data_IF_219312447319
#
_entry.id   IF_219312447319
#
_cell.length_a   1.000
_cell.length_b   1.000
_cell.length_c   1.000
_cell.angle_alpha   90.00
_cell.angle_beta   90.00
_cell.angle_gamma   90.00
#
_symmetry.space_group_name_H-M   'P 1'
#
loop_
_entity.id
_entity.type
_entity.pdbx_description
1 polymer ?
#
# COMPACT_ATOMS: atom_id res chain seq x y z
N UNK A 1 -27.11 19.44 9.75
CA UNK A 1 -26.19 18.32 10.10
C UNK A 1 -24.84 18.73 10.21
N UNK A 2 -24.50 19.50 9.50
CA UNK A 2 -23.19 20.21 9.56
C UNK A 2 -22.29 20.77 10.98
N UNK A 3 -23.20 21.39 11.63
CA UNK A 3 -22.99 21.75 12.92
C UNK A 3 -22.38 21.06 13.95
N UNK A 4 -22.93 20.24 14.11
CA UNK A 4 -22.36 18.45 14.94
C UNK A 4 -21.13 18.15 15.09
N UNK A 5 -21.22 17.81 13.89
CA UNK A 5 -19.76 17.18 13.25
C UNK A 5 -18.41 18.30 13.57
N UNK A 6 -18.91 19.56 13.46
CA UNK A 6 -17.83 20.83 13.26
C UNK A 6 -17.91 20.99 15.14
N UNK A 7 -18.39 20.83 16.01
CA UNK A 7 -18.82 20.77 17.56
C UNK A 7 -18.01 19.28 17.86
N UNK A 8 -17.59 18.23 17.12
CA UNK A 8 -17.43 16.98 17.91
C UNK A 8 -15.65 17.26 17.49
N UNK A 9 -15.37 17.93 16.56
CA UNK A 9 -13.88 18.16 16.11
C UNK A 9 -13.22 18.73 16.78
N UNK A 10 -14.04 19.93 17.14
CA UNK A 10 -12.98 21.02 17.57
C UNK A 10 -12.91 20.72 19.58
N UNK A 11 -13.98 19.59 19.81
CA UNK A 11 -13.92 19.54 21.33
C UNK A 11 -12.71 17.70 21.37
N UNK A 12 -12.31 17.76 20.35
CA UNK A 12 -11.48 16.15 19.90
C UNK A 12 -9.85 17.25 20.28
N UNK A 13 -9.99 18.53 19.43
CA UNK A 13 -8.26 19.34 19.57
C UNK A 13 -8.91 19.82 20.89
N UNK A 14 -9.29 20.48 21.35
CA UNK A 14 -9.43 20.93 22.92
C UNK A 14 -9.05 19.88 23.98
N UNK A 15 -9.46 18.54 23.68
CA UNK A 15 -9.18 17.58 24.61
C UNK A 15 -7.79 16.91 24.23
N UNK A 16 -6.99 17.36 23.22
CA UNK A 16 -5.75 17.12 22.57
C UNK A 16 -4.80 17.79 23.34
N UNK A 17 -5.31 19.12 22.76
CA UNK A 17 -4.71 20.25 23.81
C UNK A 17 -4.29 20.87 25.07
N UNK A 18 -5.63 20.24 25.57
CA UNK A 18 -5.40 20.23 27.35
C UNK A 18 -4.44 19.11 27.62
N UNK A 19 -4.67 17.96 27.34
CA UNK A 19 -3.55 17.25 27.76
C UNK A 19 -2.09 17.17 27.36
N UNK A 20 -2.04 17.88 26.56
CA UNK A 20 -0.34 18.34 26.12
C UNK A 20 -0.20 19.76 27.01
N UNK A 21 -1.36 20.32 27.42
CA UNK A 21 -0.48 21.27 28.43
C UNK A 21 -0.69 21.06 29.89
N UNK A 22 -1.31 20.07 30.01
CA UNK A 22 -0.97 19.37 31.44
C UNK A 22 -0.47 19.74 32.42
N UNK A 23 0.89 19.69 32.41
CA UNK A 23 1.91 19.87 33.11
C UNK A 23 2.93 21.24 32.66
N UNK A 24 2.09 22.58 32.08
CA UNK A 24 3.17 23.61 31.80
C UNK A 24 4.04 23.22 30.51
N UNK A 25 3.15 22.50 30.30
CA UNK A 25 4.06 21.95 28.63
C UNK A 25 4.95 20.69 28.85
N UNK A 26 4.82 20.26 29.97
CA UNK A 26 6.33 19.41 30.00
C UNK A 26 6.15 17.95 29.37
N UNK A 27 4.43 17.61 29.46
CA UNK A 27 4.19 16.73 29.04
C UNK A 27 4.30 16.31 27.04
N UNK A 28 4.03 17.37 26.60
CA UNK A 28 4.39 17.13 25.36
C UNK A 28 5.94 17.23 24.90
N UNK A 29 6.89 17.45 25.56
CA UNK A 29 8.26 17.09 25.96
C UNK A 29 8.30 15.94 26.10
N UNK A 30 8.25 15.62 26.95
CA UNK A 30 8.00 13.93 28.03
C UNK A 30 7.65 12.69 26.56
N UNK A 31 6.43 13.16 26.24
CA UNK A 31 6.02 12.35 25.06
C UNK A 31 6.99 12.45 23.45
N UNK A 32 7.83 13.50 23.34
CA UNK A 32 8.63 14.08 22.23
C UNK A 32 9.11 12.93 22.09
N UNK A 33 10.16 12.72 23.48
CA UNK A 33 11.46 11.92 23.92
C UNK A 33 10.79 10.61 23.91
N UNK A 34 9.99 10.02 24.18
CA UNK A 34 9.32 8.59 24.58
C UNK A 34 9.19 8.54 23.04
N UNK A 35 8.37 8.62 22.04
CA UNK A 35 8.52 8.70 20.74
C UNK A 35 10.10 8.57 20.14
N UNK A 36 10.94 9.54 20.18
CA UNK A 36 11.78 9.31 20.30
C UNK A 36 13.16 7.64 20.67
N UNK A 37 12.95 7.68 21.44
CA UNK A 37 13.51 6.80 22.09
C UNK A 37 12.35 5.36 21.44
N UNK A 38 11.41 5.46 21.20
CA UNK A 38 11.03 4.10 20.39
C UNK A 38 11.24 4.19 19.39
N UNK A 39 10.99 5.13 18.77
CA UNK A 39 11.20 4.99 17.14
C UNK A 39 12.99 4.33 16.84
N UNK A 40 14.30 5.14 17.55
CA UNK A 40 15.34 4.05 17.63
C UNK A 40 15.15 3.24 17.88
N UNK A 41 14.51 2.61 19.50
CA UNK A 41 14.61 1.42 19.54
C UNK A 41 13.98 0.13 18.66
N UNK A 42 13.13 0.24 17.65
CA UNK A 42 12.12 -0.27 16.64
C UNK A 42 12.79 -0.50 15.64
N UNK A 43 13.90 0.30 15.78
CA UNK A 43 14.91 0.69 14.65
C UNK A 43 14.30 1.20 13.00
N UNK A 44 13.32 2.38 13.42
CA UNK A 44 12.80 2.83 12.13
C UNK A 44 13.89 3.46 11.71
N UNK A 45 13.86 3.03 10.43
CA UNK A 45 15.02 3.92 9.41
C UNK A 45 14.46 4.06 8.12
N UNK A 46 14.57 4.72 7.39
CA UNK A 46 14.41 5.41 6.54
C UNK A 46 15.64 5.68 5.46
N UNK A 47 15.90 5.21 4.50
CA UNK A 47 17.52 4.83 3.64
C UNK A 47 17.14 6.15 2.34
N UNK A 48 17.57 7.49 2.98
CA UNK A 48 17.53 7.94 1.48
C UNK A 48 18.35 7.47 0.77
N UNK A 49 18.23 7.01 -0.17
CA UNK A 49 19.54 7.16 -1.44
C UNK A 49 19.89 7.97 -2.26
N UNK A 50 19.42 9.40 -2.06
CA UNK A 50 19.34 10.38 -2.63
C UNK A 50 21.22 10.78 -2.28
N UNK A 51 22.05 10.52 -1.27
CA UNK A 51 23.15 11.43 -0.95
C UNK A 51 24.13 9.86 -0.98
N UNK A 52 25.41 10.75 -1.50
CA UNK A 52 27.05 10.44 -1.75
C UNK A 52 27.13 9.58 -0.06
N UNK A 53 26.30 9.91 1.07
CA UNK A 53 26.58 9.83 2.11
C UNK A 53 25.16 8.91 2.79
N UNK A 54 25.32 7.40 3.11
CA UNK A 54 24.22 6.64 3.42
C UNK A 54 23.70 7.00 4.89
N UNK A 55 23.27 8.26 4.69
CA UNK A 55 22.61 8.51 6.54
C UNK A 55 21.50 8.09 6.41
N UNK A 56 21.40 7.10 7.48
CA UNK A 56 19.97 6.80 8.14
C UNK A 56 19.11 7.52 8.38
N UNK A 57 18.07 8.57 7.75
CA UNK A 57 17.22 9.09 8.53
C UNK A 57 16.26 8.27 9.28
N UNK A 58 16.38 8.71 10.88
CA UNK A 58 15.64 8.40 11.44
C UNK A 58 14.47 8.75 11.15
N UNK A 59 13.14 8.13 11.22
CA UNK A 59 11.53 8.21 10.95
C UNK A 59 11.05 9.72 12.22
N UNK A 60 10.83 10.48 11.69
CA UNK A 60 10.16 11.99 12.54
C UNK A 60 8.68 11.22 12.76
N UNK A 61 8.48 11.42 14.18
CA UNK A 61 6.69 11.32 14.40
C UNK A 61 6.42 12.42 15.14
N UNK A 62 5.82 13.48 14.90
CA UNK A 62 5.16 14.62 15.81
C UNK A 62 4.51 13.70 17.21
N UNK A 63 4.18 14.05 17.96
CA UNK A 63 3.20 14.06 19.10
C UNK A 63 1.85 14.97 18.92
N UNK A 64 1.84 15.50 18.01
CA UNK A 64 0.25 16.17 17.66
C UNK A 64 0.08 15.26 16.20
N UNK A 65 -0.82 14.65 16.43
CA UNK A 65 -1.44 13.93 15.56
C UNK A 65 -2.57 14.75 14.58
N UNK A 66 -2.39 14.70 13.91
CA UNK A 66 -4.14 15.07 12.39
C UNK A 66 -5.04 14.71 12.83
N UNK A 67 -5.83 15.30 13.53
CA UNK A 67 -7.35 14.94 13.48
C UNK A 67 -8.10 14.95 12.26
N UNK A 68 -9.11 13.98 12.18
CA UNK A 68 -10.41 13.70 10.96
C UNK A 68 -11.22 13.33 11.73
N UNK A 69 -12.50 14.13 11.73
CA UNK A 69 -13.66 13.14 12.15
C UNK A 69 -14.19 12.59 10.89
N UNK A 70 -14.85 11.47 11.70
CA UNK A 70 -15.54 10.56 10.79
C UNK A 70 -16.05 10.93 9.84
N UNK A 71 -16.74 11.91 9.92
CA UNK A 71 -17.73 12.11 8.48
C UNK A 71 -17.00 12.31 7.31
N UNK A 72 -15.70 13.14 7.82
CA UNK A 72 -14.99 13.56 6.65
C UNK A 72 -14.16 12.41 6.10
N UNK A 73 -13.65 10.94 6.72
CA UNK A 73 -12.98 10.23 6.86
C UNK A 73 -13.97 9.29 5.84
N UNK A 74 -14.82 9.29 6.25
CA UNK A 74 -16.13 8.16 5.63
C UNK A 74 -16.37 8.51 4.06
N UNK A 75 -16.41 10.80 3.91
CA UNK A 75 -16.77 11.00 2.45
C UNK A 75 -15.47 10.70 1.67
N UNK A 76 -14.42 10.50 2.21
CA UNK A 76 -13.15 10.53 1.75
C UNK A 76 -13.21 9.02 0.79
N UNK A 77 -13.84 7.98 2.26
CA UNK A 77 -13.29 6.68 2.08
C UNK A 77 -14.64 5.90 0.67
N UNK A 78 -15.57 6.53 0.72
CA UNK A 78 -16.81 6.62 -0.43
C UNK A 78 -16.13 6.69 -1.92
N UNK A 79 -15.71 8.65 -1.75
CA UNK A 79 -14.96 8.81 -3.43
C UNK A 79 -13.89 7.88 -3.66
N UNK A 80 -12.54 7.64 -2.24
CA UNK A 80 -11.83 6.73 -3.33
C UNK A 80 -12.05 5.04 -3.61
N UNK A 81 -12.99 4.45 -2.54
CA UNK A 81 -13.46 3.17 -3.24
C UNK A 81 -14.22 3.40 -4.34
N UNK A 82 -14.82 4.19 -5.02
CA UNK A 82 -15.35 4.85 -6.49
C UNK A 82 -14.45 4.79 -7.33
N UNK A 83 -13.40 5.19 -7.05
CA UNK A 83 -11.98 5.99 -7.97
C UNK A 83 -11.43 4.02 -7.96
N UNK A 84 -11.22 3.83 -6.96
CA UNK A 84 -11.05 2.05 -7.11
C UNK A 84 -11.84 1.12 -8.08
N UNK A 85 -12.91 1.58 -8.03
CA UNK A 85 -14.01 0.42 -8.83
C UNK A 85 -13.96 0.72 -10.14
N UNK A 86 -13.25 2.07 -10.64
CA UNK A 86 -13.05 2.86 -11.92
C UNK A 86 -11.90 2.53 -12.62
N UNK A 87 -10.91 2.32 -11.53
CA UNK A 87 -9.45 1.46 -12.23
C UNK A 87 -9.62 -0.01 -12.50
N UNK A 88 -10.20 -0.68 -11.88
CA UNK A 88 -10.54 -1.91 -12.03
C UNK A 88 -10.80 -2.05 -12.87
N UNK A 89 -12.37 -1.37 -12.96
CA UNK A 89 -12.99 -1.46 -14.61
C UNK A 89 -12.12 -1.37 -15.89
N UNK A 90 -11.54 0.02 -15.96
CA UNK A 90 -10.40 0.18 -16.76
C UNK A 90 -9.48 -0.92 -16.48
N UNK A 91 -8.48 -0.83 -16.06
CA UNK A 91 -7.35 -2.43 -16.28
C UNK A 91 -8.21 -3.79 -16.57
N UNK A 92 -9.34 -3.78 -16.34
CA UNK A 92 -10.26 -5.31 -17.26
C UNK A 92 -10.71 -5.08 -18.12
N UNK A 93 -10.58 -3.83 -19.16
CA UNK A 93 -10.96 -3.57 -20.58
C UNK A 93 -9.32 -3.18 -21.07
N UNK A 94 -8.64 -2.81 -20.64
CA UNK A 94 -7.05 -2.28 -20.79
C UNK A 94 -6.55 -3.70 -21.30
N UNK A 95 -6.61 -4.49 -20.67
CA UNK A 95 -5.63 -5.82 -20.41
C UNK A 95 -6.38 -6.80 -20.93
N UNK A 96 -7.95 -6.77 -21.43
CA UNK A 96 -9.14 -7.22 -21.84
C UNK A 96 -9.52 -7.14 -23.45
N UNK A 97 -10.72 -6.74 -23.36
CA UNK A 97 -11.52 -6.59 -24.85
C UNK A 97 -10.90 -5.42 -25.23
N UNK A 98 -10.29 -4.26 -24.69
CA UNK A 98 -10.00 -2.88 -25.25
C UNK A 98 -10.93 -1.94 -25.97
N UNK A 99 -12.33 -1.94 -25.06
CA UNK A 99 -13.46 -1.28 -25.63
C UNK A 99 -12.83 0.33 -25.94
N UNK A 100 -12.87 0.23 -25.20
CA UNK A 100 -12.05 2.14 -24.88
C UNK A 100 -11.15 2.70 -25.72
N UNK A 101 -10.46 1.65 -26.04
CA UNK A 101 -9.52 2.12 -26.75
C UNK A 101 -10.05 1.92 -28.40
N UNK A 102 -10.88 0.75 -28.70
CA UNK A 102 -11.18 0.94 -30.11
C UNK A 102 -12.86 1.65 -30.44
N UNK A 103 -13.09 2.09 -29.49
CA UNK A 103 -14.03 3.42 -29.45
C UNK A 103 -13.64 4.80 -29.78
N UNK A 104 -11.96 4.73 -29.21
CA UNK A 104 -11.42 6.22 -29.11
C UNK A 104 -11.46 6.57 -27.94
N UNK A 105 -12.59 6.33 -26.67
CA UNK A 105 -12.05 7.05 -25.42
C UNK A 105 -10.99 7.45 -25.18
N UNK A 106 -10.24 6.11 -25.26
CA UNK A 106 -8.83 6.27 -24.81
C UNK A 106 -7.91 6.36 -26.43
N UNK A 107 -6.87 7.68 -26.10
CA UNK A 107 -6.20 7.39 -27.07
C UNK A 107 -4.60 6.16 -26.79
N UNK A 108 -4.80 5.62 -27.88
CA UNK A 108 -3.90 4.41 -28.40
C UNK A 108 -2.03 5.22 -27.90
N UNK A 109 -1.74 6.58 -27.75
CA UNK A 109 -0.31 7.22 -27.41
C UNK A 109 -0.29 7.17 -25.90
N UNK A 110 -1.52 7.10 -25.01
CA UNK A 110 -1.81 7.46 -23.67
C UNK A 110 -1.79 6.18 -22.71
N UNK A 111 -2.21 4.52 -23.75
CA UNK A 111 -1.59 3.28 -23.49
C UNK A 111 -0.51 3.21 -23.80
N UNK A 112 -0.31 3.01 -24.96
CA UNK A 112 1.20 2.31 -25.81
C UNK A 112 2.46 3.19 -25.64
N UNK A 113 1.89 4.11 -25.13
CA UNK A 113 3.40 4.99 -24.94
C UNK A 113 3.81 4.99 -23.50
N UNK A 114 3.33 4.44 -22.71
CA UNK A 114 3.16 3.97 -20.98
C UNK A 114 3.81 3.53 -20.90
N UNK A 115 5.36 3.73 -20.42
CA UNK A 115 6.13 3.16 -19.88
C UNK A 115 5.84 1.45 -18.95
N UNK A 116 4.70 1.98 -18.19
CA UNK A 116 4.51 1.09 -17.38
C UNK A 116 3.09 0.10 -17.65
N UNK A 117 2.43 0.40 -19.50
CA UNK A 117 2.04 -0.44 -19.67
C UNK A 117 2.90 -2.05 -20.45
N UNK A 118 2.26 -3.02 -19.75
CA UNK A 118 2.79 -4.50 -19.85
C UNK A 118 1.76 -5.01 -20.79
N UNK A 119 2.75 -5.40 -21.77
CA UNK A 119 1.79 -6.16 -22.70
C UNK A 119 1.48 -7.63 -22.19
N UNK A 120 2.29 -7.67 -21.98
CA UNK A 120 2.00 -9.85 -21.36
C UNK A 120 1.07 -9.84 -20.37
N UNK A 121 0.93 -8.79 -19.86
CA UNK A 121 -0.49 -8.43 -18.79
C UNK A 121 -1.94 -8.73 -19.82
N UNK A 122 -1.63 -8.60 -21.08
CA UNK A 122 -3.33 -8.89 -22.20
C UNK A 122 -3.73 -10.40 -21.50
N UNK A 123 -4.88 -10.68 -21.97
CA UNK A 123 -5.74 -11.53 -21.65
C UNK A 123 -5.10 -12.57 -20.34
N UNK A 124 -4.99 -12.03 -19.44
CA UNK A 124 -4.58 -12.29 -17.49
C UNK A 124 -5.83 -12.05 -17.69
N UNK A 125 -6.49 -13.28 -16.82
CA UNK A 125 -7.70 -13.72 -15.38
C UNK A 125 -7.48 -13.67 -13.92
N UNK A 126 -6.66 -12.11 -13.74
CA UNK A 126 -6.17 -12.75 -12.10
C UNK A 126 -7.11 -13.23 -11.40
N UNK A 127 -6.93 -13.88 -10.52
CA UNK A 127 -7.27 -14.57 -9.29
C UNK A 127 -8.25 -13.79 -8.08
N UNK A 128 -7.35 -12.13 -8.14
CA UNK A 128 -7.68 -11.39 -7.24
C UNK A 128 -7.89 -10.07 -8.37
N UNK A 129 -8.42 -9.00 -7.65
CA UNK A 129 -8.65 -7.96 -8.23
C UNK A 129 -7.38 -7.09 -8.91
N UNK A 130 -7.48 -6.45 -9.95
CA UNK A 130 -6.34 -6.20 -10.53
C UNK A 130 -5.68 -5.21 -9.28
N UNK A 131 -6.39 -4.43 -8.84
CA UNK A 131 -6.30 -3.24 -7.70
C UNK A 131 -6.70 -3.67 -6.46
N UNK A 132 -5.60 -4.58 -5.36
CA UNK A 132 -6.40 -5.26 -4.17
C UNK A 132 -6.01 -3.64 -3.03
N UNK A 133 -4.80 -3.10 -3.21
CA UNK A 133 -5.01 -1.46 -2.55
C UNK A 133 -4.29 -0.35 -3.04
N UNK A 134 -4.42 0.86 -2.95
CA UNK A 134 -4.65 1.81 -3.78
C UNK A 134 -4.32 2.95 -2.80
N UNK A 135 -2.73 3.47 -3.36
CA UNK A 135 -2.31 4.86 -2.22
C UNK A 135 -2.99 6.09 -3.43
N UNK A 136 -3.47 6.81 -2.41
CA UNK A 136 -3.49 8.56 -2.81
C UNK A 136 -3.07 9.52 -2.29
N UNK A 137 -2.63 10.25 -3.17
CA UNK A 137 -2.09 11.65 -2.52
C UNK A 137 -3.71 12.83 -2.47
N UNK A 138 -3.56 13.31 -1.12
CA UNK A 138 -4.66 14.45 -1.16
C UNK A 138 -4.36 15.70 -0.63
N UNK A 139 -5.08 16.51 -0.93
CA UNK A 139 -4.52 17.58 -0.95
C UNK A 139 -5.96 18.44 -0.31
N UNK A 140 -6.40 19.69 0.90
CA UNK A 140 -7.18 20.09 1.70
C UNK A 140 -6.66 21.37 0.50
N UNK A 141 -7.68 22.52 0.19
CA UNK A 141 -7.59 23.62 -0.30
C UNK A 141 -8.23 24.39 0.82
N UNK A 142 -7.64 25.48 0.77
CA UNK A 142 -8.09 26.91 1.78
C UNK A 142 -9.56 26.63 1.73
N UNK A 143 -10.34 26.37 1.13
CA UNK A 143 -12.02 26.36 1.15
C UNK A 143 -12.47 25.17 1.71
N UNK A 144 -11.39 24.20 2.23
CA UNK A 144 -11.38 22.83 3.09
C UNK A 144 -12.16 22.14 1.78
N UNK A 145 -12.12 22.06 0.70
CA UNK A 145 -12.59 20.78 -0.27
C UNK A 145 -10.98 19.98 -0.69
N UNK A 146 -11.61 18.88 -0.69
CA UNK A 146 -10.70 17.70 -0.77
C UNK A 146 -10.28 17.45 -2.41
N UNK A 147 -8.67 17.36 -3.03
CA UNK A 147 -8.34 16.60 -4.06
C UNK A 147 -7.38 15.41 -3.87
N UNK A 148 -7.55 14.73 -5.06
CA UNK A 148 -7.01 13.86 -5.12
C UNK A 148 -5.43 14.22 -6.05
N UNK A 149 -4.75 14.50 -6.02
CA UNK A 149 -3.42 15.11 -6.67
C UNK A 149 -2.84 13.72 -7.39
N UNK A 150 -2.62 12.57 -6.66
CA UNK A 150 -2.09 11.30 -7.29
C UNK A 150 -2.54 9.72 -6.66
N UNK A 151 -2.02 8.88 -7.03
CA UNK A 151 -2.07 7.65 -7.39
C UNK A 151 -0.90 7.07 -7.39
N UNK A 152 -1.11 5.60 -6.42
CA UNK A 152 0.16 4.58 -6.36
C UNK A 152 -0.26 3.51 -6.39
N UNK A 153 -0.23 1.97 -7.72
CA UNK A 153 -1.12 1.59 -7.01
C UNK A 153 0.48 -0.51 -7.54
N UNK A 154 1.67 0.02 -7.94
CA UNK A 154 2.65 -0.58 -8.41
C UNK A 154 3.12 -1.38 -7.39
N UNK A 155 3.35 -0.75 -6.32
CA UNK A 155 3.70 -1.47 -4.59
C UNK A 155 3.64 -0.10 -3.93
N UNK A 156 2.55 0.05 -3.61
CA UNK A 156 1.97 1.20 -2.48
C UNK A 156 3.07 1.54 -1.22
N UNK A 157 3.54 2.32 -0.93
CA UNK A 157 4.63 2.25 0.13
C UNK A 157 3.74 2.73 1.38
N UNK A 158 3.79 2.76 2.93
CA UNK A 158 3.63 3.75 3.94
C UNK A 158 2.97 2.77 4.60
N UNK A 159 2.14 1.99 4.45
CA UNK A 159 1.13 1.29 5.16
C UNK A 159 1.93 0.94 6.74
N UNK A 160 2.67 0.27 6.02
CA UNK A 160 3.45 -0.57 7.54
C UNK A 160 4.24 0.77 8.49
N UNK A 161 4.32 1.53 8.11
CA UNK A 161 4.91 3.07 8.96
C UNK A 161 3.85 3.48 9.58
N UNK A 162 2.80 3.63 8.90
CA UNK A 162 1.57 4.12 9.58
C UNK A 162 1.00 3.34 10.48
N UNK A 163 0.99 1.95 10.40
CA UNK A 163 0.53 1.12 11.39
C UNK A 163 1.87 0.91 12.73
N UNK A 164 3.34 1.28 12.51
CA UNK A 164 3.62 1.47 13.77
C UNK A 164 3.95 2.88 14.51
N UNK A 165 3.55 3.43 13.57
CA UNK A 165 3.40 5.02 14.26
C UNK A 165 2.33 5.40 14.95
N UNK A 166 1.07 4.49 14.86
CA UNK A 166 0.07 3.94 15.44
C UNK A 166 0.35 3.27 16.81
N UNK A 167 1.22 2.51 16.72
CA UNK A 167 1.78 1.26 17.69
C UNK A 167 1.96 2.20 18.85
N UNK A 168 3.20 2.93 18.08
CA UNK A 168 4.12 3.97 19.36
C UNK A 168 3.27 4.97 19.56
N UNK A 169 2.44 5.89 19.39
CA UNK A 169 1.28 6.83 19.63
C UNK A 169 -0.22 5.93 20.71
N UNK A 170 -0.02 4.84 20.97
CA UNK A 170 -1.04 4.12 21.14
C UNK A 170 -0.47 3.39 22.45
N UNK A 171 0.93 3.57 22.59
CA UNK A 171 1.81 3.18 24.01
C UNK A 171 2.09 4.59 24.66
N UNK A 172 2.13 5.77 23.80
CA UNK A 172 2.61 7.23 24.58
C UNK A 172 1.69 7.74 25.28
N UNK A 173 0.37 8.08 24.39
CA UNK A 173 -0.74 8.70 24.44
C UNK A 173 -1.97 7.50 24.60
N UNK A 174 -1.75 5.93 25.01
CA UNK A 174 -3.25 5.31 24.62
C UNK A 174 -4.25 5.64 25.77
N UNK A 175 -4.26 6.47 26.55
CA UNK A 175 -5.20 6.78 27.55
C UNK A 175 -5.88 7.90 26.55
N UNK A 176 -5.23 8.76 26.02
CA UNK A 176 -5.75 10.02 25.07
C UNK A 176 -6.80 9.47 23.93
N UNK A 177 -5.78 8.42 23.01
CA UNK A 177 -6.81 8.12 22.18
C UNK A 177 -7.94 7.19 22.37
N UNK A 178 -7.90 6.71 23.62
CA UNK A 178 -9.37 6.06 24.28
C UNK A 178 -10.48 7.23 24.23
N UNK A 179 -9.92 8.24 25.28
CA UNK A 179 -11.00 9.16 25.63
C UNK A 179 -11.46 9.94 24.14
N UNK A 180 -10.63 9.85 23.14
CA UNK A 180 -11.32 10.67 21.76
C UNK A 180 -12.00 9.70 20.98
N UNK A 181 -12.08 8.20 21.32
CA UNK A 181 -12.77 7.31 20.25
C UNK A 181 -11.79 6.76 19.11
N UNK A 182 -10.71 7.19 18.87
CA UNK A 182 -9.84 7.06 17.78
C UNK A 182 -10.01 5.60 17.39
N UNK A 183 -10.37 5.74 15.85
CA UNK A 183 -10.61 4.52 15.02
C UNK A 183 -9.92 3.60 15.14
N UNK A 184 -9.39 2.40 14.87
CA UNK A 184 -8.45 1.36 15.08
C UNK A 184 -8.51 0.83 13.75
N UNK A 185 -6.62 0.18 13.86
CA UNK A 185 -6.24 0.02 11.86
C UNK A 185 -6.68 -1.16 11.92
N UNK A 186 -6.53 -2.02 13.41
CA UNK A 186 -6.51 -3.49 13.24
C UNK A 186 -7.53 -4.51 12.01
N UNK A 187 -8.86 -3.91 12.34
CA UNK A 187 -10.07 -4.19 11.24
C UNK A 187 -8.69 -4.23 9.83
N UNK A 188 -8.62 -3.30 9.22
CA UNK A 188 -8.26 -3.47 7.87
C UNK A 188 -6.82 -4.58 7.67
N UNK A 189 -5.75 -4.37 8.50
CA UNK A 189 -4.87 -5.40 8.76
C UNK A 189 -5.68 -7.11 8.75
N UNK A 190 -6.29 -7.24 9.40
CA UNK A 190 -7.19 -8.60 9.71
C UNK A 190 -7.54 -8.94 7.93
N UNK A 191 -8.63 -8.25 7.01
CA UNK A 191 -8.95 -7.92 6.02
C UNK A 191 -8.11 -7.94 5.01
N UNK A 192 -7.13 -7.49 4.86
CA UNK A 192 -5.51 -7.78 3.89
C UNK A 192 -5.32 -9.06 3.90
N UNK A 193 -4.61 -9.56 5.33
CA UNK A 193 -4.37 -10.96 5.85
C UNK A 193 -5.89 -12.09 5.34
N UNK A 194 -6.82 -11.66 5.41
CA UNK A 194 -7.82 -12.82 5.05
C UNK A 194 -7.75 -12.46 3.63
N UNK A 195 -7.80 -11.83 2.51
CA UNK A 195 -8.01 -11.42 1.70
C UNK A 195 -6.82 -12.39 0.12
N UNK A 196 -5.57 -12.41 1.25
CA UNK A 196 -4.35 -13.26 0.58
C UNK A 196 -4.22 -14.06 0.91
N UNK A 197 -5.02 -14.68 2.38
CA UNK A 197 -5.23 -16.56 2.50
C UNK A 197 -6.23 -16.93 2.17
N UNK A 198 -7.34 -15.82 1.51
CA UNK A 198 -8.35 -16.88 0.89
C UNK A 198 -8.16 -18.28 -0.42
N UNK A 199 -9.14 -19.04 -0.18
CA UNK A 199 -8.84 -20.41 -0.76
C UNK A 199 -7.39 -20.76 -0.58
N UNK A 200 -7.25 -20.47 0.24
CA UNK A 200 -5.40 -20.99 0.41
C UNK A 200 -5.81 -22.40 1.43
N UNK A 201 -5.17 -23.45 1.15
CA UNK A 201 -4.99 -24.90 1.51
C UNK A 201 -4.34 -24.29 3.13
N UNK A 202 -4.31 -25.47 3.88
CA UNK A 202 -4.26 -25.31 5.12
C UNK A 202 -2.65 -25.31 5.31
N UNK A 203 -1.61 -25.23 4.71
CA UNK A 203 -0.27 -25.11 4.45
C UNK A 203 0.57 -24.57 3.81
N UNK A 204 -0.64 -23.55 2.71
CA UNK A 204 -0.06 -22.88 2.11
C UNK A 204 0.42 -21.91 2.52
N UNK A 205 1.29 -20.79 2.27
CA UNK A 205 2.22 -19.38 2.81
C UNK A 205 1.67 -18.45 1.98
N UNK A 206 1.47 -17.78 2.45
CA UNK A 206 1.54 -15.77 1.85
C UNK A 206 2.83 -15.54 2.66
N UNK A 207 3.26 -14.83 1.70
CA UNK A 207 4.43 -14.15 1.58
C UNK A 207 4.30 -12.57 1.19
N UNK A 208 5.48 -11.62 1.72
CA UNK A 208 5.52 -10.59 1.58
C UNK A 208 6.79 -10.38 0.12
N UNK A 209 6.68 -10.12 -0.87
CA UNK A 209 8.12 -10.34 -1.80
C UNK A 209 8.32 -8.56 -2.20
N UNK A 210 9.68 -9.16 -1.75
CA UNK A 210 10.70 -7.70 -1.07
C UNK A 210 12.04 -7.73 -2.41
N UNK A 211 12.54 -6.33 -2.87
CA UNK A 211 13.61 -6.08 -3.47
C UNK A 211 14.90 -7.03 -2.63
N UNK A 212 14.51 -6.79 -1.53
CA UNK A 212 15.65 -7.46 -0.35
C UNK A 212 16.42 -5.94 0.17
N UNK A 213 17.01 -6.02 1.33
CA UNK A 213 17.41 -5.05 1.89
C UNK A 213 18.35 -3.68 1.69
N UNK A 214 18.65 -3.48 0.14
CA UNK A 214 18.90 -2.20 -0.54
C UNK A 214 17.76 -1.45 -1.16
N UNK A 215 16.70 -1.84 -1.03
CA UNK A 215 15.87 -0.94 -1.10
C UNK A 215 15.13 0.04 0.08
N UNK A 216 14.50 1.48 0.05
CA UNK A 216 14.23 2.66 1.46
C UNK A 216 13.42 1.58 2.11
N UNK A 217 12.21 1.44 1.76
CA UNK A 217 11.03 0.62 2.60
C UNK A 217 11.67 -0.40 2.70
N UNK A 218 12.61 -1.51 2.82
CA UNK A 218 13.11 -2.64 3.53
C UNK A 218 12.24 -2.56 4.87
N UNK A 219 12.24 -1.90 5.84
CA UNK A 219 12.27 -1.97 7.21
C UNK A 219 10.78 -2.10 7.20
N UNK A 220 10.05 -1.31 6.55
CA UNK A 220 8.17 -1.48 6.26
C UNK A 220 8.35 -2.84 5.73
N UNK A 221 8.60 -3.34 4.99
CA UNK A 221 8.36 -4.79 4.38
C UNK A 221 8.47 -5.99 5.51
N UNK A 222 9.64 -5.83 6.45
CA UNK A 222 9.68 -6.91 7.34
C UNK A 222 9.11 -6.76 8.30
N UNK A 223 8.58 -5.70 8.96
CA UNK A 223 7.73 -5.31 10.01
C UNK A 223 5.84 -5.82 9.40
N UNK A 224 5.74 -5.40 8.24
CA UNK A 224 4.53 -5.55 7.39
C UNK A 224 4.50 -7.38 7.41
N UNK A 225 5.22 -7.95 6.93
CA UNK A 225 5.38 -9.09 6.88
C UNK A 225 5.15 -10.36 8.74
N UNK A 226 6.06 -9.48 9.50
CA UNK A 226 5.81 -9.96 10.43
C UNK A 226 4.23 -9.78 11.09
N UNK A 227 3.99 -8.56 10.59
CA UNK A 227 2.52 -8.32 11.68
C UNK A 227 1.44 -9.09 10.91
N UNK A 228 1.21 -9.40 9.37
CA UNK A 228 0.54 -10.23 8.56
C UNK A 228 0.75 -11.38 9.18
N UNK A 229 1.98 -11.97 9.53
CA UNK A 229 2.39 -13.42 9.28
C UNK A 229 2.64 -14.24 8.74
N UNK A 230 3.20 -13.16 7.62
CA UNK A 230 3.81 -13.20 6.06
C UNK A 230 4.81 -13.90 6.41
N UNK A 231 5.69 -15.10 5.46
CA UNK A 231 6.69 -15.08 5.06
C UNK A 231 7.54 -13.83 4.32
N UNK A 232 8.59 -12.99 5.05
CA UNK A 232 9.64 -12.33 3.95
C UNK A 232 10.69 -13.14 2.84
N UNK A 233 9.90 -12.57 2.03
CA UNK A 233 11.14 -13.68 0.48
C UNK A 233 11.31 -12.57 -0.31
N UNK A 234 12.53 -13.00 -1.13
CA UNK A 234 13.18 -12.29 -2.14
C UNK A 234 13.01 -13.01 -3.66
N UNK A 235 13.06 -12.99 -4.37
CA UNK A 235 12.91 -13.67 -5.56
C UNK A 235 13.82 -14.83 -5.72
N UNK A 236 14.84 -14.87 -5.38
CA UNK A 236 16.06 -16.11 -5.30
C UNK A 236 15.28 -17.18 -4.53
N UNK A 237 14.48 -16.74 -3.21
CA UNK A 237 13.87 -17.82 -2.73
C UNK A 237 12.71 -18.69 -2.81
N UNK A 238 11.94 -18.18 -4.20
CA UNK A 238 10.88 -18.41 -4.61
C UNK A 238 11.24 -19.23 -6.15
N UNK A 239 10.47 -20.02 -6.58
CA UNK A 239 10.58 -21.39 -7.85
C UNK A 239 9.20 -21.24 -8.36
N UNK A 240 8.44 -21.41 -9.50
CA UNK A 240 7.70 -21.86 -10.15
C UNK A 240 7.96 -23.34 -10.40
N UNK A 241 6.77 -23.98 -9.65
CA UNK A 241 6.84 -25.75 -10.56
C UNK A 241 5.46 -25.76 -11.29
N UNK A 242 5.33 -26.52 -12.15
CA UNK A 242 3.85 -26.36 -12.75
C UNK A 242 3.44 -24.84 -12.78
N UNK A 243 2.22 -24.65 -12.59
CA UNK A 243 1.55 -23.36 -12.07
C UNK A 243 1.60 -22.31 -10.92
N UNK A 244 2.35 -23.41 -9.89
CA UNK A 244 2.07 -22.75 -8.12
C UNK A 244 3.65 -22.00 -8.47
N UNK A 245 3.14 -21.15 -7.42
CA UNK A 245 4.97 -20.52 -6.61
C UNK A 245 5.17 -21.32 -5.55
N UNK A 246 5.99 -21.63 -5.20
CA UNK A 246 7.03 -22.53 -4.65
C UNK A 246 8.09 -21.44 -3.83
N UNK A 247 7.89 -21.58 -2.54
CA UNK A 247 9.12 -21.10 -1.54
C UNK A 247 10.23 -22.41 -1.72
N UNK A 248 11.16 -22.04 -1.10
CA UNK A 248 12.58 -22.94 -1.02
C UNK A 248 12.72 -22.44 0.12
N UNK A 249 12.35 -23.64 0.83
CA UNK A 249 12.47 -23.97 2.31
C UNK A 249 14.17 -25.21 2.69
N UNK A 250 14.72 -25.35 3.91
CA UNK A 250 15.55 -26.58 4.45
C UNK A 250 15.19 -27.82 4.02
N UNK A 251 13.34 -27.90 4.43
CA UNK A 251 13.13 -28.64 4.28
C UNK A 251 12.38 -29.34 2.95
N UNK A 252 12.63 -28.70 1.89
CA UNK A 252 11.80 -28.24 0.29
C UNK A 252 11.53 -27.64 0.09
N UNK A 253 10.48 -27.42 -1.09
CA UNK A 253 9.58 -26.91 -1.55
C UNK A 253 8.17 -26.68 -0.72
N UNK A 254 7.68 -25.60 -0.48
CA UNK A 254 6.36 -25.01 0.19
C UNK A 254 5.66 -24.31 -0.88
N UNK A 255 4.28 -24.48 -1.07
CA UNK A 255 3.53 -24.07 -1.96
C UNK A 255 3.30 -22.64 -1.16
N UNK A 256 2.81 -21.71 -1.97
CA UNK A 256 2.65 -20.11 -2.03
C UNK A 256 1.65 -19.89 -2.59
N UNK A 257 0.54 -19.31 -1.92
CA UNK A 257 -0.98 -18.93 -2.71
C UNK A 257 -1.31 -17.87 -2.30
N UNK A 258 -0.49 -16.96 -1.89
CA UNK A 258 -0.67 -15.26 -1.36
C UNK A 258 0.40 -14.41 -1.77
N UNK A 259 0.66 -13.35 -2.56
CA UNK A 259 2.13 -12.75 -2.38
C UNK A 259 1.47 -11.36 -1.99
N UNK A 260 1.70 -10.56 -1.06
CA UNK A 260 1.82 -8.74 -1.22
C UNK A 260 3.48 -8.65 -2.10
N UNK A 261 2.86 -8.32 -3.32
CA UNK A 261 3.95 -7.42 -3.75
C UNK A 261 4.52 -6.28 -3.44
N UNK A 262 6.05 -6.33 -3.42
CA UNK A 262 6.69 -5.02 -3.46
C UNK A 262 7.92 -4.63 -3.85
N UNK A 263 7.80 -6.09 -5.11
CA UNK A 263 8.78 -5.40 -6.59
C UNK A 263 7.89 -5.20 -7.50
N UNK A 264 8.41 -4.07 -8.48
CA UNK A 264 7.96 -3.54 -9.44
C UNK A 264 7.61 -4.02 -10.90
N UNK A 265 6.00 -3.61 -11.11
CA UNK A 265 6.04 -4.52 -12.00
C UNK A 265 6.71 -5.51 -13.42
N UNK A 266 7.57 -4.24 -14.09
CA UNK A 266 8.39 -5.01 -14.70
C UNK A 266 9.74 -5.61 -14.08
N UNK A 267 9.59 -5.76 -12.96
CA UNK A 267 11.14 -6.86 -12.47
C UNK A 267 10.70 -8.31 -11.91
N UNK A 268 9.14 -8.22 -11.93
CA UNK A 268 8.83 -8.93 -10.87
C UNK A 268 9.24 -10.17 -11.63
N UNK A 269 9.28 -10.47 -13.31
CA UNK A 269 9.69 -11.85 -13.68
C UNK A 269 10.69 -11.56 -14.67
N UNK A 270 11.85 -12.38 -14.91
CA UNK A 270 12.96 -11.98 -15.58
C UNK A 270 12.82 -12.47 -16.86
N UNK A 271 11.63 -13.80 -17.09
CA UNK A 271 11.43 -15.11 -18.39
C UNK A 271 10.88 -13.50 -19.26
N UNK A 272 9.52 -13.23 -19.01
CA UNK A 272 8.61 -12.23 -19.45
C UNK A 272 8.65 -10.74 -20.07
N UNK A 273 9.62 -10.18 -18.92
CA UNK A 273 9.62 -8.74 -18.24
C UNK A 273 11.02 -8.31 -18.30
N UNK A 274 11.80 -8.14 -17.33
CA UNK A 274 13.02 -7.44 -17.41
C UNK A 274 13.84 -8.73 -17.21
N UNK A 275 14.98 -8.84 -18.36
CA UNK A 275 15.79 -10.49 -18.07
C UNK A 275 16.87 -10.12 -17.56
N UNK A 276 17.04 -8.95 -17.01
CA UNK A 276 17.94 -8.15 -15.67
C UNK A 276 17.65 -7.86 -14.35
N UNK A 277 16.62 -8.18 -14.64
CA UNK A 277 16.22 -8.31 -12.76
C UNK A 277 16.42 -9.51 -11.64
N UNK A 278 17.08 -9.25 -10.99
CA UNK A 278 17.43 -10.05 -9.71
C UNK A 278 16.25 -10.17 -8.57
N UNK A 279 15.38 -9.22 -8.38
CA UNK A 279 13.85 -8.67 -8.07
C UNK A 279 12.81 -9.69 -8.11
N UNK A 280 12.81 -10.51 -9.26
CA UNK A 280 11.54 -11.22 -9.26
C UNK A 280 12.06 -13.04 -9.33
N UNK A 281 10.93 -13.58 -10.13
CA UNK A 281 11.33 -15.10 -9.99
C UNK A 281 10.99 -15.76 -11.57
N UNK A 282 11.47 -16.30 -11.87
CA UNK A 282 11.29 -16.94 -13.24
C UNK A 282 10.02 -18.02 -13.19
N UNK A 283 9.01 -17.53 -14.47
CA UNK A 283 7.59 -17.80 -14.33
C UNK A 283 6.93 -17.65 -13.69
N UNK A 284 7.13 -16.26 -12.79
CA UNK A 284 5.62 -15.73 -12.14
C UNK A 284 4.73 -15.43 -12.97
N UNK A 285 4.90 -14.76 -13.65
CA UNK A 285 3.87 -14.40 -14.73
C UNK A 285 2.53 -15.33 -15.38
N UNK A 286 3.56 -16.67 -15.55
CA UNK A 286 2.93 -17.38 -15.99
C UNK A 286 2.17 -18.36 -14.59
N UNK A 287 2.59 -18.27 -13.66
CA UNK A 287 1.59 -18.48 -12.35
C UNK A 287 0.45 -17.79 -12.21
N UNK A 288 0.65 -16.67 -12.38
CA UNK A 288 -0.19 -15.79 -11.91
C UNK A 288 -1.49 -15.44 -13.31
N UNK A 289 -1.15 -15.96 -14.65
CA UNK A 289 -2.07 -16.18 -15.76
C UNK A 289 -2.71 -17.57 -15.55
N UNK A 290 -1.88 -18.76 -14.82
CA UNK A 290 -2.62 -19.99 -14.87
C UNK A 290 -3.51 -19.93 -13.45
N UNK A 291 -3.91 -19.03 -12.39
CA UNK A 291 -4.61 -18.81 -11.50
C UNK A 291 -3.62 -19.28 -9.92
N UNK A 292 -2.50 -19.85 -10.16
CA UNK A 292 -1.84 -20.62 -9.41
C UNK A 292 -1.13 -19.54 -8.82
N UNK A 293 -1.33 -18.91 -8.25
CA UNK A 293 -1.05 -17.74 -6.98
C UNK A 293 -1.90 -16.53 -6.76
N UNK A 294 -2.48 -16.01 -6.22
CA UNK A 294 -2.62 -14.40 -5.97
C UNK A 294 -2.12 -13.73 -5.38
N UNK A 295 -2.44 -12.67 -6.29
CA UNK A 295 -1.28 -11.23 -6.08
C UNK A 295 -1.92 -9.85 -5.61
N UNK A 296 -1.97 -9.31 -4.99
CA UNK A 296 -1.91 -8.09 -4.42
C UNK A 296 -0.85 -6.73 -4.50
N UNK A 297 -0.47 -5.94 -5.73
CA UNK A 297 -1.56 -6.06 -6.88
C UNK A 297 -1.00 -6.71 -7.84
N UNK A 298 -1.99 -7.39 -8.89
CA UNK A 298 -1.82 -7.63 -10.00
C UNK A 298 -0.64 -7.08 -11.12
N UNK A 299 -0.11 -7.68 -11.40
CA UNK A 299 1.31 -6.98 -12.32
C UNK A 299 0.46 -6.01 -13.50
N UNK A 300 0.60 -5.02 -14.31
CA UNK A 300 0.43 -4.00 -15.06
C UNK A 300 -0.43 -3.08 -14.57
N UNK A 301 -1.33 -3.11 -13.06
CA UNK A 301 -1.78 -2.32 -12.49
C UNK A 301 -1.08 -0.54 -12.60
N UNK A 302 0.15 -0.66 -12.22
CA UNK A 302 0.70 0.48 -12.25
C UNK A 302 0.46 1.76 -13.63
N UNK A 303 0.39 1.12 -14.49
CA UNK A 303 -0.35 2.10 -15.96
C UNK A 303 -1.27 3.21 -15.53
N UNK A 304 -1.96 2.65 -14.80
CA UNK A 304 -2.52 3.95 -13.80
C UNK A 304 -2.34 4.50 -12.95
N UNK A 305 -0.81 4.62 -12.78
CA UNK A 305 -0.22 5.65 -11.54
C UNK A 305 0.29 7.36 -12.68
N UNK A 306 0.50 6.89 -13.83
CA UNK A 306 0.63 7.92 -14.69
C UNK A 306 0.04 9.23 -14.21
N UNK A 307 0.25 10.61 -13.86
CA UNK A 307 -0.23 11.38 -14.00
C UNK A 307 -1.11 11.85 -15.31
N UNK A 308 -1.05 11.40 -16.50
CA UNK A 308 -1.80 11.84 -17.41
C UNK A 308 -3.14 10.78 -17.25
N UNK A 309 -3.86 10.46 -17.08
CA UNK A 309 -5.09 9.49 -16.50
C UNK A 309 -5.58 10.67 -15.57
N UNK A 310 -5.32 11.39 -14.65
CA UNK A 310 -5.42 12.06 -14.03
C UNK A 310 -6.77 13.47 -14.91
N UNK A 311 -6.12 13.65 -16.14
CA UNK A 311 -6.62 15.04 -16.73
C UNK A 311 -7.25 13.91 -17.74
N UNK A 312 -7.94 12.81 -18.01
CA UNK A 312 -8.96 12.06 -18.49
C UNK A 312 -9.70 11.47 -17.67
N UNK A 313 -9.97 11.29 -16.49
CA UNK A 313 -11.06 10.72 -15.86
C UNK A 313 -12.13 10.76 -15.89
N UNK A 314 -12.42 12.04 -15.85
CA UNK A 314 -13.84 13.12 -16.22
C UNK A 314 -14.59 12.56 -17.39
N UNK A 315 -13.94 12.79 -18.79
CA UNK A 315 -14.38 12.27 -19.78
C UNK A 315 -14.66 10.69 -19.63
N UNK A 316 -14.06 10.20 -18.45
CA UNK A 316 -14.18 8.56 -18.97
C UNK A 316 -15.41 8.18 -18.22
N UNK A 317 -15.84 9.01 -17.07
CA UNK A 317 -16.94 8.73 -16.20
C UNK A 317 -18.62 8.63 -16.70
N UNK A 318 -18.29 9.57 -18.03
CA UNK A 318 -19.62 9.83 -18.54
C UNK A 318 -20.33 8.38 -19.71
#
# INVERSE_FOLDING_TARGET
>A
MSDTASQTIDTAWDTLFSALDYDEGNQQARWAEEVERRLKENGLTYQAHTSKHHQNRQGQLDVVPYLMNESTFEHLARGLSQRMRFFEALLSDIYGERHLLADGSIPADLLFANPDYLIEAHGLNPQTPWVSFLAHDLVRDASGQWFVLGQSTRAPAGLGYVLERRLIMSRVMGYLLRRMSVKRLSGFFRTLRQFLRADSRDQDLSILLTPGQSVESYFEHAFLANHLDFTLAEGDDLTVRGNRLMLKTLSGLRPVSGVLRRVTDQDIDPLELNGFSRQGTPGLMDAVRRGGVRMANVPGSGVIDSPLWMGRLEGLCQ
#
